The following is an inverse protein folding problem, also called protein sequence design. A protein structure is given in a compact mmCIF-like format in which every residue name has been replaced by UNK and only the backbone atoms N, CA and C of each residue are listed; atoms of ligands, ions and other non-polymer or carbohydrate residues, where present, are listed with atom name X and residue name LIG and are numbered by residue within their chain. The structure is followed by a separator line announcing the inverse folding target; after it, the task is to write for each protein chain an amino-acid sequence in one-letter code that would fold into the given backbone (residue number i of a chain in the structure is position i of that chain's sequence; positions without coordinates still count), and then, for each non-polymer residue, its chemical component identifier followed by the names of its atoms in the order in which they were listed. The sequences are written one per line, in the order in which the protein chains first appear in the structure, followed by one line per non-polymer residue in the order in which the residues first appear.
data_IF_160501092926
#
_entry.id   IF_160501092926
#
_cell.length_a   1.000
_cell.length_b   1.000
_cell.length_c   1.000
_cell.angle_alpha   90.00
_cell.angle_beta   90.00
_cell.angle_gamma   90.00
#
_symmetry.space_group_name_H-M   'P 1'
#
loop_
_entity.id
_entity.type
_entity.pdbx_description
1 polymer ?
#
# COMPACT_ATOMS: atom_id res chain seq x y z
N UNK A 1 26.91 -39.41 13.02
CA UNK A 1 26.19 -38.09 12.15
C UNK A 1 26.62 -36.66 12.21
N UNK A 2 27.38 -36.17 11.36
CA UNK A 2 27.70 -34.88 11.70
C UNK A 2 26.90 -34.12 10.57
N UNK A 3 26.63 -32.74 10.97
CA UNK A 3 25.57 -31.97 10.53
C UNK A 3 26.31 -30.41 10.00
N UNK A 4 26.04 -30.03 8.66
CA UNK A 4 26.21 -29.04 8.10
C UNK A 4 25.06 -27.49 8.71
N UNK A 5 25.96 -26.71 8.73
CA UNK A 5 25.27 -25.48 8.91
C UNK A 5 23.72 -25.33 7.69
N UNK A 6 22.97 -24.83 8.38
CA UNK A 6 21.77 -24.52 7.63
C UNK A 6 22.09 -23.54 6.54
N UNK A 7 21.32 -23.72 5.03
CA UNK A 7 20.95 -23.16 4.36
C UNK A 7 20.57 -21.61 4.63
N UNK A 8 20.33 -20.40 3.45
CA UNK A 8 19.47 -19.79 4.05
C UNK A 8 17.41 -20.42 3.54
N UNK A 9 17.09 -19.22 3.96
CA UNK A 9 15.44 -19.82 3.75
C UNK A 9 15.42 -19.41 2.51
N UNK A 10 14.22 -20.41 2.21
CA UNK A 10 13.65 -20.62 0.66
C UNK A 10 13.23 -19.32 0.51
N UNK A 11 12.39 -18.30 1.09
CA UNK A 11 11.56 -17.37 1.33
C UNK A 11 12.03 -16.70 2.42
N UNK A 12 11.67 -15.40 2.27
CA UNK A 12 11.90 -14.04 3.12
C UNK A 12 10.19 -14.50 4.10
N UNK A 13 9.26 -14.56 3.76
CA UNK A 13 7.95 -14.45 4.41
C UNK A 13 7.12 -16.05 3.95
N UNK A 14 5.98 -16.52 4.22
CA UNK A 14 4.62 -17.04 3.87
C UNK A 14 5.04 -18.26 4.13
N UNK A 15 6.07 -19.16 4.52
CA UNK A 15 6.56 -20.17 5.06
C UNK A 15 7.48 -21.23 3.51
N UNK A 16 8.79 -21.33 3.89
CA UNK A 16 9.72 -22.01 3.54
C UNK A 16 10.58 -22.91 3.82
N UNK A 17 11.75 -23.05 2.87
CA UNK A 17 12.41 -24.12 3.79
C UNK A 17 13.95 -23.52 3.48
N UNK A 18 14.68 -24.74 4.65
CA UNK A 18 15.93 -24.32 4.85
C UNK A 18 16.44 -25.69 5.02
N UNK A 19 18.00 -25.95 4.25
CA UNK A 19 18.28 -27.75 3.95
C UNK A 19 19.90 -27.71 4.32
N UNK A 20 20.09 -28.85 5.00
CA UNK A 20 21.29 -29.08 5.63
C UNK A 20 22.19 -30.32 5.21
N UNK A 21 23.56 -30.08 4.82
CA UNK A 21 24.04 -31.40 4.58
C UNK A 21 24.06 -32.26 6.23
N UNK A 22 24.05 -33.96 5.89
CA UNK A 22 23.78 -34.39 6.66
C UNK A 22 25.19 -35.55 6.32
N UNK A 23 26.52 -36.19 7.28
CA UNK A 23 26.98 -36.70 6.65
C UNK A 23 27.11 -37.82 8.30
N UNK A 24 26.91 -39.21 7.52
CA UNK A 24 27.75 -40.54 8.65
C UNK A 24 29.26 -40.44 8.50
N UNK A 25 30.03 -40.16 9.71
CA UNK A 25 31.90 -40.04 9.74
C UNK A 25 31.58 -41.18 11.08
N UNK A 26 33.30 -42.10 10.77
CA UNK A 26 33.86 -42.17 11.55
C UNK A 26 34.88 -41.28 12.06
N UNK A 27 35.09 -41.72 13.77
CA UNK A 27 35.78 -40.83 14.16
C UNK A 27 36.80 -41.63 14.56
N UNK A 28 38.15 -40.88 13.73
CA UNK A 28 39.64 -42.36 14.22
C UNK A 28 40.21 -41.58 15.29
N UNK A 29 41.12 -41.89 16.36
CA UNK A 29 41.43 -41.31 17.15
C UNK A 29 43.25 -41.66 16.95
N UNK A 30 43.35 -40.62 16.29
CA UNK A 30 44.84 -40.40 16.01
C UNK A 30 45.98 -40.60 17.14
N UNK A 31 47.39 -40.83 17.10
CA UNK A 31 48.43 -41.06 17.98
C UNK A 31 48.63 -39.52 17.97
N UNK A 32 48.70 -38.78 17.51
CA UNK A 32 48.75 -36.97 17.59
C UNK A 32 48.09 -36.48 17.77
N UNK A 33 46.35 -36.63 18.44
CA UNK A 33 45.58 -35.96 19.43
C UNK A 33 44.68 -35.19 18.33
N UNK A 34 45.06 -35.51 17.22
CA UNK A 34 43.48 -35.43 15.99
C UNK A 34 42.42 -36.28 15.78
N UNK A 35 41.28 -35.84 16.19
CA UNK A 35 40.34 -36.33 15.86
C UNK A 35 39.85 -36.20 14.92
N UNK A 36 39.79 -37.20 13.19
CA UNK A 36 39.48 -36.92 12.26
C UNK A 36 37.85 -37.69 12.34
N UNK A 37 36.86 -37.02 11.18
CA UNK A 37 35.76 -37.84 11.28
C UNK A 37 36.30 -38.23 9.69
N UNK A 38 36.60 -39.57 9.11
CA UNK A 38 35.88 -40.07 8.39
C UNK A 38 34.57 -40.63 7.35
N UNK A 39 34.41 -39.68 6.38
CA UNK A 39 33.08 -39.92 5.49
C UNK A 39 32.58 -41.23 5.44
N UNK A 40 31.71 -42.31 6.28
CA UNK A 40 31.30 -43.64 5.79
C UNK A 40 30.18 -43.80 5.24
N UNK A 41 29.73 -44.86 4.86
CA UNK A 41 28.61 -44.99 4.20
C UNK A 41 27.30 -44.80 5.12
N UNK A 42 26.33 -44.74 5.40
CA UNK A 42 25.29 -44.21 5.99
C UNK A 42 24.76 -45.46 6.53
N UNK A 43 24.43 -46.45 5.94
CA UNK A 43 24.89 -48.37 6.49
C UNK A 43 25.77 -48.53 7.72
N UNK A 44 26.38 -47.63 8.18
CA UNK A 44 26.94 -48.25 9.39
C UNK A 44 26.85 -46.79 10.62
N UNK A 45 26.20 -45.87 10.40
CA UNK A 45 25.09 -44.97 11.03
C UNK A 45 23.79 -45.71 11.12
N UNK A 46 23.40 -46.72 11.26
CA UNK A 46 22.06 -47.02 11.36
C UNK A 46 21.40 -46.97 12.49
N UNK A 47 22.11 -47.61 13.59
CA UNK A 47 21.84 -47.57 15.28
C UNK A 47 21.75 -45.97 15.34
N UNK A 48 22.02 -44.95 14.70
CA UNK A 48 21.49 -43.94 15.34
C UNK A 48 20.81 -43.15 14.93
N UNK A 49 20.15 -42.21 15.46
CA UNK A 49 19.07 -41.18 14.62
C UNK A 49 19.69 -40.56 13.98
N UNK A 50 19.01 -40.60 12.30
CA UNK A 50 19.54 -39.22 11.42
C UNK A 50 18.92 -38.07 11.68
N UNK A 51 19.77 -37.07 11.60
CA UNK A 51 19.23 -36.09 12.23
C UNK A 51 18.24 -35.33 10.73
N UNK A 52 17.14 -34.20 10.97
CA UNK A 52 16.62 -33.88 10.04
C UNK A 52 17.43 -33.12 8.41
N UNK A 53 17.03 -33.26 7.61
CA UNK A 53 17.94 -32.73 6.81
C UNK A 53 17.52 -31.32 6.11
N UNK A 54 16.00 -31.28 6.48
CA UNK A 54 15.26 -29.89 6.08
C UNK A 54 14.71 -29.33 7.40
N UNK A 55 14.48 -27.92 7.14
CA UNK A 55 13.41 -27.53 8.53
C UNK A 55 12.48 -26.43 7.32
N UNK A 56 11.19 -26.22 8.55
CA UNK A 56 10.53 -24.91 7.95
C UNK A 56 11.09 -23.41 8.51
N UNK A 57 11.06 -22.36 8.37
CA UNK A 57 11.36 -21.10 8.38
C UNK A 57 10.85 -20.18 7.23
N UNK A 58 10.81 -18.83 7.88
CA UNK A 58 10.03 -17.60 6.90
C UNK A 58 8.51 -17.52 7.60
N UNK A 59 8.08 -17.99 8.49
CA UNK A 59 7.16 -18.14 8.80
C UNK A 59 6.27 -16.54 9.38
N UNK A 60 6.61 -15.92 8.81
CA UNK A 60 6.02 -14.31 8.96
C UNK A 60 5.35 -14.94 8.25
N UNK A 61 4.16 -13.76 7.82
CA UNK A 61 2.97 -13.42 7.57
C UNK A 61 4.15 -12.68 6.20
N UNK A 62 3.34 -12.71 4.68
CA UNK A 62 3.93 -11.80 3.81
C UNK A 62 3.35 -10.21 3.77
N UNK A 63 4.11 -9.42 2.79
CA UNK A 63 3.16 -7.82 2.81
C UNK A 63 2.42 -8.56 1.78
N UNK A 64 1.21 -7.66 2.61
CA UNK A 64 -0.25 -7.50 1.53
C UNK A 64 -0.43 -6.21 1.20
N UNK A 65 -1.23 -5.89 -0.13
CA UNK A 65 -2.18 -4.84 0.14
C UNK A 65 -3.03 -4.99 0.66
N UNK A 66 -3.86 -3.95 1.58
CA UNK A 66 -4.88 -3.63 2.44
C UNK A 66 -5.48 -2.63 1.70
N UNK A 67 -6.65 -3.07 1.83
CA UNK A 67 -7.92 -1.54 1.39
C UNK A 67 -8.78 -1.21 2.90
N UNK A 68 -8.84 0.00 2.38
CA UNK A 68 -9.87 0.31 3.78
C UNK A 68 -11.27 0.61 3.11
N UNK A 69 -12.04 1.53 3.31
CA UNK A 69 -13.56 1.24 2.94
C UNK A 69 -13.25 2.54 2.16
N UNK A 70 -14.72 2.60 1.21
CA UNK A 70 -14.97 3.17 0.27
C UNK A 70 -15.35 4.87 0.66
N UNK A 71 -14.77 6.15 0.73
CA UNK A 71 -15.41 7.19 0.63
C UNK A 71 -16.66 7.46 0.44
N UNK A 72 -17.36 8.86 0.74
CA UNK A 72 -18.86 9.03 0.36
C UNK A 72 -18.44 9.36 -1.39
N UNK A 73 -18.97 9.90 -2.38
CA UNK A 73 -19.23 10.32 -3.33
C UNK A 73 -18.62 11.58 -3.63
N UNK A 74 -17.36 11.66 -4.12
CA UNK A 74 -16.79 13.22 -4.16
C UNK A 74 -18.25 14.51 -4.76
N UNK A 75 -19.34 14.15 -4.81
CA UNK A 75 -20.00 15.02 -5.44
C UNK A 75 -21.45 14.51 -4.31
N UNK A 76 -22.66 15.14 -4.44
CA UNK A 76 -23.89 15.10 -4.49
C UNK A 76 -25.22 14.66 -5.57
N UNK A 77 -24.53 15.46 -6.75
CA UNK A 77 -25.16 14.93 -7.92
C UNK A 77 -23.88 14.65 -8.75
N UNK A 78 -25.14 14.02 -9.92
CA UNK A 78 -24.51 13.23 -11.05
C UNK A 78 -23.41 12.77 -10.52
N UNK A 79 -22.39 12.33 -11.65
CA UNK A 79 -21.32 11.59 -11.71
C UNK A 79 -19.90 12.23 -10.53
N UNK A 80 -19.29 11.03 -9.84
CA UNK A 80 -18.00 11.35 -9.37
C UNK A 80 -17.38 10.73 -9.31
N UNK A 81 -16.41 10.83 -7.86
CA UNK A 81 -15.54 9.17 -7.71
C UNK A 81 -15.66 9.09 -6.10
N UNK A 82 -15.45 7.97 -6.05
CA UNK A 82 -15.21 7.87 -4.47
C UNK A 82 -13.43 6.67 -4.08
N UNK A 83 -13.09 7.48 -3.20
CA UNK A 83 -11.77 6.76 -2.48
C UNK A 83 -11.71 6.12 -1.80
N UNK A 84 -10.32 4.91 -1.44
CA UNK A 84 -10.28 4.01 -0.43
C UNK A 84 -8.93 4.18 0.16
N UNK A 85 -8.69 4.32 0.78
CA UNK A 85 -6.99 3.99 1.74
C UNK A 85 -6.78 2.59 0.80
N UNK A 86 -5.32 2.26 0.20
CA UNK A 86 -4.69 1.08 -0.78
C UNK A 86 -3.64 1.52 0.30
N UNK A 87 -3.09 0.18 1.09
CA UNK A 87 -1.48 0.57 1.76
C UNK A 87 -0.82 -0.98 1.91
N UNK A 88 0.39 -0.96 1.39
CA UNK A 88 0.94 -2.07 1.86
C UNK A 88 1.31 -2.24 3.13
N UNK A 89 0.89 -3.55 3.77
CA UNK A 89 0.69 -3.66 5.32
C UNK A 89 1.74 -4.78 5.57
N UNK A 90 2.69 -5.52 6.89
CA UNK A 90 2.84 -6.77 7.16
C UNK A 90 2.84 -6.87 8.16
N UNK A 91 2.48 -7.94 8.66
CA UNK A 91 1.93 -8.19 10.26
C UNK A 91 1.27 -6.72 11.23
N UNK A 92 0.36 -6.02 10.21
CA UNK A 92 -0.57 -4.83 10.76
C UNK A 92 0.14 -3.72 10.75
N UNK A 93 1.90 -3.49 10.36
CA UNK A 93 2.57 -2.43 10.05
C UNK A 93 2.60 -1.84 8.71
N UNK A 94 2.41 -0.71 8.59
CA UNK A 94 2.45 -0.17 7.50
C UNK A 94 4.57 -0.17 6.57
N UNK A 95 4.49 -0.93 5.47
CA UNK A 95 5.57 -0.73 4.67
C UNK A 95 5.51 0.23 3.68
N UNK A 96 6.64 -0.03 3.07
CA UNK A 96 7.00 0.59 1.64
C UNK A 96 6.03 0.18 0.77
N UNK A 97 5.46 0.69 -0.69
CA UNK A 97 4.82 0.14 -1.68
C UNK A 97 5.46 -1.01 -2.62
N UNK A 98 6.96 -0.48 -2.67
CA UNK A 98 7.77 -1.02 -3.10
C UNK A 98 7.76 -2.57 -3.15
N UNK A 99 7.49 -2.68 -1.30
CA UNK A 99 7.71 -4.06 -0.80
C UNK A 99 6.80 -5.56 -1.22
N UNK A 100 5.38 -4.60 -1.66
CA UNK A 100 3.85 -5.66 -2.16
C UNK A 100 4.38 -5.80 -4.01
N UNK A 101 3.76 -6.84 -4.22
CA UNK A 101 4.11 -6.35 -5.24
C UNK A 101 2.72 -5.72 -6.18
N UNK A 102 3.15 -4.94 -7.06
CA UNK A 102 2.61 -3.43 -7.88
C UNK A 102 1.24 -4.35 -8.68
N UNK A 103 1.17 -5.42 -8.73
CA UNK A 103 0.31 -5.90 -9.81
C UNK A 103 -1.29 -6.71 -8.67
N UNK A 104 -0.66 -6.51 -7.59
CA UNK A 104 -2.19 -6.96 -6.88
C UNK A 104 -2.47 -6.04 -5.96
N UNK A 105 -1.91 -4.79 -6.20
CA UNK A 105 -2.26 -3.08 -5.99
C UNK A 105 -3.55 -3.24 -6.35
N UNK A 106 -5.04 -3.26 -5.45
CA UNK A 106 -6.29 -2.34 -5.51
C UNK A 106 -6.64 -1.45 -6.17
N UNK A 107 -7.29 -0.92 -6.77
CA UNK A 107 -7.83 0.95 -7.35
C UNK A 107 -8.08 1.33 -6.18
N UNK A 108 -7.38 2.55 -5.97
CA UNK A 108 -7.64 3.78 -5.11
C UNK A 108 -9.04 4.65 -4.98
N UNK A 109 -9.14 4.48 -6.53
CA UNK A 109 -10.31 5.32 -7.06
C UNK A 109 -11.40 4.35 -7.87
N UNK A 110 -13.12 4.95 -7.48
CA UNK A 110 -14.04 4.10 -8.69
C UNK A 110 -15.10 5.30 -8.50
N UNK A 111 -15.69 5.25 -9.69
CA UNK A 111 -16.98 5.83 -10.14
C UNK A 111 -18.17 5.95 -9.81
N UNK A 112 -18.38 6.62 -9.25
CA UNK A 112 -19.74 7.20 -8.31
C UNK A 112 -20.79 7.54 -9.52
N UNK A 113 -22.21 7.30 -9.10
CA UNK A 113 -23.42 8.11 -9.37
C UNK A 113 -24.44 8.06 -8.43
N UNK A 114 -24.91 9.14 -8.14
CA UNK A 114 -25.48 9.68 -7.42
C UNK A 114 -27.05 9.72 -7.48
N UNK A 115 -27.58 8.95 -8.67
CA UNK A 115 -28.87 9.65 -9.78
C UNK A 115 -29.61 10.82 -9.19
N UNK A 116 -28.83 11.78 -8.90
CA UNK A 116 -29.58 13.50 -8.56
C UNK A 116 -28.88 13.93 -9.87
N UNK A 117 -29.87 14.81 -10.31
CA UNK A 117 -29.64 15.47 -11.21
C UNK A 117 -28.90 16.97 -10.82
N UNK A 118 -27.73 17.25 -11.40
CA UNK A 118 -27.49 18.42 -11.28
C UNK A 118 -28.29 19.43 -11.81
N UNK A 119 -28.19 20.58 -10.82
CA UNK A 119 -28.90 22.01 -11.07
C UNK A 119 -27.97 22.39 -12.02
N UNK A 120 -28.39 23.44 -13.37
CA UNK A 120 -28.46 23.33 -14.59
C UNK A 120 -27.00 24.77 -14.42
N UNK A 121 -26.97 25.63 -13.59
CA UNK A 121 -26.26 26.68 -13.14
C UNK A 121 -25.32 26.42 -11.46
N UNK A 122 -23.98 25.70 -10.83
CA UNK A 122 -23.59 25.31 -9.74
C UNK A 122 -22.90 26.93 -9.58
N UNK A 123 -22.40 27.62 -10.21
CA UNK A 123 -22.04 28.92 -10.45
C UNK A 123 -22.97 30.23 -9.49
N UNK A 124 -24.54 30.39 -9.98
CA UNK A 124 -25.50 30.93 -9.88
C UNK A 124 -25.89 31.41 -8.12
N UNK A 125 -25.49 30.40 -7.46
CA UNK A 125 -25.48 30.08 -5.96
C UNK A 125 -24.71 31.36 -5.20
N UNK A 126 -23.04 31.19 -5.79
CA UNK A 126 -22.21 31.85 -5.07
C UNK A 126 -22.10 33.60 -5.71
N UNK A 127 -22.38 33.78 -6.55
CA UNK A 127 -22.68 35.55 -6.73
C UNK A 127 -24.12 35.68 -6.64
N UNK A 128 -23.91 36.33 -5.33
CA UNK A 128 -24.96 36.92 -4.65
C UNK A 128 -24.84 38.12 -5.38
N UNK A 129 -25.60 38.54 -6.59
CA UNK A 129 -25.76 39.97 -7.25
C UNK A 129 -25.57 41.10 -5.82
N UNK A 130 -24.95 41.59 -5.39
CA UNK A 130 -25.01 42.70 -4.54
C UNK A 130 -25.28 43.80 -5.36
N UNK A 131 -26.86 44.46 -5.20
CA UNK A 131 -27.14 46.01 -5.72
C UNK A 131 -26.24 47.04 -4.78
N UNK A 132 -26.00 47.30 -5.41
CA UNK A 132 -25.32 49.02 -4.47
C UNK A 132 -26.32 49.78 -5.24
N UNK A 133 -26.96 50.58 -4.57
CA UNK A 133 -27.95 52.02 -4.71
C UNK A 133 -26.74 52.70 -4.48
N UNK A 134 -26.34 53.77 -5.83
CA UNK A 134 -25.42 55.04 -4.79
C UNK A 134 -26.46 55.86 -5.13
N UNK A 135 -27.22 56.86 -3.80
CA UNK A 135 -27.79 58.70 -3.82
C UNK A 135 -26.99 59.37 -4.05
N UNK A 136 -27.28 60.34 -4.66
CA UNK A 136 -26.88 61.53 -4.85
C UNK A 136 -27.84 62.57 -4.55
N UNK A 137 -27.54 63.12 -3.34
CA UNK A 137 -28.57 64.27 -2.75
C UNK A 137 -28.13 65.47 -3.24
N UNK A 138 -29.17 66.58 -3.55
CA UNK A 138 -28.78 67.72 -3.91
C UNK A 138 -30.39 68.04 -3.58
N UNK A 139 -30.19 69.57 -3.25
CA UNK A 139 -31.55 70.58 -2.50
C UNK A 139 -32.81 70.34 -3.41
N UNK A 140 -33.07 70.05 -4.72
CA UNK A 140 -34.20 69.52 -5.39
C UNK A 140 -33.94 68.38 -5.79
N UNK A 141 -33.11 67.96 -5.50
CA UNK A 141 -33.56 66.36 -6.40
C UNK A 141 -32.80 65.34 -6.15
N UNK A 142 -32.98 64.13 -5.92
CA UNK A 142 -32.38 62.66 -5.46
C UNK A 142 -32.68 62.03 -7.04
N UNK A 143 -30.74 61.22 -7.06
CA UNK A 143 -30.59 60.56 -8.07
C UNK A 143 -29.96 59.59 -7.73
N UNK A 144 -30.61 58.01 -8.54
CA UNK A 144 -30.26 57.08 -8.17
C UNK A 144 -29.64 56.18 -9.22
N UNK A 145 -27.93 55.98 -9.12
CA UNK A 145 -27.30 55.10 -10.19
C UNK A 145 -27.39 53.43 -9.72
N UNK A 146 -27.16 52.89 -10.67
CA UNK A 146 -27.24 51.37 -10.30
C UNK A 146 -26.30 50.76 -11.41
N UNK A 147 -25.44 50.49 -10.35
CA UNK A 147 -24.03 49.83 -11.31
C UNK A 147 -24.28 48.12 -11.50
N UNK A 148 -24.76 47.68 -12.71
CA UNK A 148 -25.17 46.59 -13.14
C UNK A 148 -23.58 45.99 -14.08
N UNK A 149 -23.23 44.81 -13.27
CA UNK A 149 -22.29 43.86 -14.31
C UNK A 149 -20.86 44.87 -14.25
N UNK A 150 -19.85 44.77 -13.67
CA UNK A 150 -18.39 44.75 -13.39
C UNK A 150 -18.32 43.49 -13.74
N UNK A 151 -18.25 43.50 -15.16
CA UNK A 151 -17.29 42.24 -16.01
C UNK A 151 -16.10 42.16 -15.44
N UNK A 152 -15.82 41.26 -14.37
CA UNK A 152 -14.09 40.85 -14.43
C UNK A 152 -13.92 40.17 -15.76
N UNK A 153 -12.75 40.59 -16.68
CA UNK A 153 -12.49 40.42 -18.18
C UNK A 153 -11.03 39.65 -17.14
N UNK A 154 -11.41 38.38 -16.82
CA UNK A 154 -9.95 37.60 -16.66
C UNK A 154 -9.72 37.11 -18.33
N UNK A 155 -8.75 37.85 -18.90
CA UNK A 155 -7.52 37.56 -19.33
C UNK A 155 -7.91 36.59 -20.95
N UNK A 156 -7.91 37.67 -21.95
CA UNK A 156 -7.40 37.53 -23.04
C UNK A 156 -6.07 37.89 -23.06
N UNK A 157 -4.88 36.99 -22.39
CA UNK A 157 -3.50 36.99 -22.19
C UNK A 157 -3.38 35.80 -22.84
N UNK A 158 -3.26 35.74 -24.67
CA UNK A 158 -1.87 35.53 -25.12
C UNK A 158 -1.78 36.52 -26.36
#
# INVERSE_FOLDING_TARGET
WVTGKWSECSVTCGGGFQSRAIYCVESHNDQKGFNENLNVAEKYCWQKQRPTAERKCGTSQCPQWEKGDWSQCSVTCGKGFRVRLVECRQENERVDDMICSKTDRPDDHQPCFTGIKCPANPGSQYYKAYHISIFIYSNKSIAVFSIENLRIIQNLFS
#
